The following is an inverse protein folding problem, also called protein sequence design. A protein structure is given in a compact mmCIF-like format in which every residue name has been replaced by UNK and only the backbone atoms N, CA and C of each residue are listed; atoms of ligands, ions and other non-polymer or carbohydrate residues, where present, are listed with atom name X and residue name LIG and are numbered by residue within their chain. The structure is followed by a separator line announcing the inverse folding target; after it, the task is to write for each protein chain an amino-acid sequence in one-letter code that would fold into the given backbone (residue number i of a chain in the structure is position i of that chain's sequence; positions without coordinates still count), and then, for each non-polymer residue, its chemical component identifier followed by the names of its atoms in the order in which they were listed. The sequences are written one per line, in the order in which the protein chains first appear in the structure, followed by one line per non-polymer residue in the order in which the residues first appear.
data_IF_230210681375
#
_entry.id   IF_230210681375
#
_cell.length_a   1.000
_cell.length_b   1.000
_cell.length_c   1.000
_cell.angle_alpha   90.00
_cell.angle_beta   90.00
_cell.angle_gamma   90.00
#
_symmetry.space_group_name_H-M   'P 1'
#
loop_
_entity.id
_entity.type
_entity.pdbx_description
1 polymer ?
#
# COMPACT_ATOMS: atom_id res chain seq x y z
N UNK A 1 13.09 -17.33 19.99
CA UNK A 1 12.56 -17.64 19.03
C UNK A 1 10.89 -17.76 19.57
N UNK A 2 9.85 -16.99 19.10
CA UNK A 2 8.70 -16.89 18.96
C UNK A 2 7.83 -17.73 17.71
N UNK A 3 7.40 -18.57 17.31
CA UNK A 3 6.44 -19.45 16.77
C UNK A 3 5.05 -18.86 16.90
N UNK A 4 5.00 -18.10 16.17
CA UNK A 4 4.16 -17.30 15.64
C UNK A 4 2.88 -18.77 15.47
N UNK A 5 2.12 -18.96 16.28
CA UNK A 5 1.14 -20.45 15.48
C UNK A 5 0.17 -20.03 14.46
N UNK A 6 -0.12 -20.52 13.42
CA UNK A 6 -0.79 -20.24 12.70
C UNK A 6 -1.99 -19.95 12.70
N UNK A 7 -2.92 -20.91 14.04
CA UNK A 7 -4.34 -20.86 14.20
C UNK A 7 -4.73 -20.24 15.13
N UNK A 8 -3.95 -18.79 15.91
CA UNK A 8 -4.88 -18.08 16.73
C UNK A 8 -5.79 -17.15 16.23
N UNK A 9 -6.80 -17.40 16.36
CA UNK A 9 -8.03 -16.66 15.94
C UNK A 9 -7.43 -14.89 16.14
N UNK A 10 -7.94 -14.10 15.18
CA UNK A 10 -7.25 -12.59 14.82
C UNK A 10 -8.41 -11.65 14.74
N UNK A 11 -8.53 -10.98 15.67
CA UNK A 11 -9.56 -9.65 15.77
C UNK A 11 -9.67 -8.94 15.04
N UNK A 12 -10.99 -9.18 13.95
CA UNK A 12 -10.65 -8.41 12.58
C UNK A 12 -11.80 -7.23 13.07
N UNK A 13 -11.12 -5.65 13.18
CA UNK A 13 -11.49 -4.83 13.60
C UNK A 13 -12.58 -4.03 12.72
N UNK A 14 -13.19 -3.17 12.29
CA UNK A 14 -13.97 -1.74 11.32
C UNK A 14 -13.97 -0.91 11.79
N UNK A 15 -13.15 0.35 10.81
CA UNK A 15 -13.15 1.59 10.60
C UNK A 15 -13.89 2.27 9.92
N UNK A 16 -14.30 3.38 9.28
CA UNK A 16 -14.49 4.21 8.52
C UNK A 16 -12.96 5.46 8.14
N UNK A 17 -12.44 5.68 7.14
CA UNK A 17 -11.63 6.30 6.66
C UNK A 17 -11.49 7.37 6.64
N UNK A 18 -10.41 8.70 6.65
CA UNK A 18 -10.54 9.85 6.36
C UNK A 18 -11.30 9.97 4.91
N UNK A 19 -11.85 9.27 4.07
CA UNK A 19 -12.07 9.47 2.79
C UNK A 19 -13.54 9.05 2.95
N UNK A 20 -13.84 8.77 4.01
CA UNK A 20 -15.06 8.44 4.89
C UNK A 20 -15.50 6.72 3.83
N UNK A 21 -14.60 6.08 3.71
CA UNK A 21 -14.53 4.47 2.76
C UNK A 21 -14.34 3.71 3.96
N UNK A 22 -15.51 2.21 3.95
CA UNK A 22 -15.23 1.81 5.16
C UNK A 22 -13.94 0.43 4.88
N UNK A 23 -13.45 0.06 6.25
CA UNK A 23 -12.04 -0.68 5.86
C UNK A 23 -12.21 -1.96 7.36
N UNK A 24 -11.56 -2.91 7.05
CA UNK A 24 -11.33 -3.73 8.04
C UNK A 24 -10.43 -3.96 8.02
N UNK A 25 -9.74 -3.95 9.25
CA UNK A 25 -7.90 -4.16 9.27
C UNK A 25 -7.73 -4.97 10.88
N UNK A 26 -6.85 -5.82 10.40
CA UNK A 26 -6.22 -6.37 11.89
C UNK A 26 -4.78 -5.67 12.02
N UNK A 27 -4.85 -5.59 13.66
CA UNK A 27 -3.50 -4.85 13.78
C UNK A 27 -2.08 -5.54 13.85
N UNK A 28 -1.10 -5.13 13.95
CA UNK A 28 0.29 -5.84 14.23
C UNK A 28 0.81 -7.23 13.66
N UNK A 29 -0.55 -7.78 12.23
CA UNK A 29 0.07 -8.90 11.43
C UNK A 29 0.06 -8.61 9.60
N UNK A 30 0.69 -8.87 8.83
CA UNK A 30 0.81 -9.15 7.75
C UNK A 30 0.36 -10.63 7.78
N UNK A 31 -0.91 -10.78 7.40
CA UNK A 31 -1.19 -12.26 6.87
C UNK A 31 -1.38 -12.85 5.44
N UNK A 32 -1.11 -13.58 5.20
CA UNK A 32 -1.30 -14.46 3.74
C UNK A 32 -2.38 -14.53 3.62
N UNK A 33 -2.77 -14.41 2.32
CA UNK A 33 -3.89 -14.40 1.44
C UNK A 33 -5.07 -15.85 1.93
N UNK A 34 -4.54 -17.10 2.56
CA UNK A 34 -4.96 -18.07 3.07
C UNK A 34 -5.46 -17.90 4.28
N UNK A 35 -4.26 -17.18 5.11
CA UNK A 35 -4.66 -17.03 6.69
C UNK A 35 -5.68 -15.86 6.75
N UNK A 36 -5.91 -14.80 5.67
CA UNK A 36 -6.95 -13.90 5.79
C UNK A 36 -8.34 -14.54 5.01
N UNK A 37 -8.60 -15.35 4.59
CA UNK A 37 -9.22 -16.28 4.24
C UNK A 37 -9.97 -16.89 4.98
N UNK A 38 -9.55 -17.52 5.90
CA UNK A 38 -9.88 -18.43 6.56
C UNK A 38 -10.43 -17.60 8.19
N UNK A 39 -9.35 -16.26 8.34
CA UNK A 39 -9.83 -15.66 9.21
C UNK A 39 -11.20 -15.08 9.34
N UNK A 40 -11.48 -14.38 8.03
CA UNK A 40 -12.89 -13.85 7.67
C UNK A 40 -13.85 -14.50 7.95
N UNK A 41 -13.74 -15.65 7.45
CA UNK A 41 -14.62 -17.28 7.00
C UNK A 41 -15.01 -17.47 9.05
N UNK A 42 -13.94 -17.39 9.14
CA UNK A 42 -14.82 -17.57 10.24
C UNK A 42 -15.51 -16.61 11.66
N UNK A 43 -15.08 -15.22 11.12
CA UNK A 43 -15.92 -14.70 11.77
C UNK A 43 -17.35 -14.24 11.24
N UNK A 44 -17.40 -14.71 10.26
CA UNK A 44 -18.62 -14.52 9.65
C UNK A 44 -19.26 -13.24 8.91
N UNK A 45 -18.12 -12.25 8.70
CA UNK A 45 -18.45 -10.99 8.46
C UNK A 45 -18.74 -10.74 6.87
N UNK A 46 -20.28 -9.88 7.15
CA UNK A 46 -20.32 -9.90 5.47
C UNK A 46 -19.53 -8.36 5.09
N UNK A 47 -18.39 -9.36 4.79
CA UNK A 47 -17.59 -8.12 4.42
C UNK A 47 -17.05 -8.27 2.63
N UNK A 48 -17.54 -7.81 1.60
CA UNK A 48 -17.45 -7.71 0.20
C UNK A 48 -16.69 -8.04 -0.11
N UNK A 49 -15.18 -8.51 0.48
CA UNK A 49 -13.95 -9.11 0.26
C UNK A 49 -14.22 -10.65 0.19
N UNK A 50 -15.10 -10.73 0.97
CA UNK A 50 -15.04 -12.54 0.80
C UNK A 50 -15.64 -12.97 -0.57
N UNK A 51 -16.19 -12.13 -1.34
CA UNK A 51 -16.65 -12.65 -2.72
C UNK A 51 -15.73 -12.59 -3.61
N UNK A 52 -14.40 -12.23 -3.04
CA UNK A 52 -13.23 -12.49 -3.99
C UNK A 52 -12.13 -12.98 -3.44
N UNK A 53 -12.16 -13.31 -2.07
CA UNK A 53 -11.10 -14.40 -1.20
C UNK A 53 -11.57 -15.80 -1.88
N UNK A 54 -13.13 -16.02 -1.92
CA UNK A 54 -13.55 -17.22 -2.24
C UNK A 54 -13.40 -17.60 -3.75
N UNK A 55 -13.28 -16.79 -4.33
CA UNK A 55 -13.02 -17.09 -6.10
C UNK A 55 -11.62 -17.72 -6.46
N UNK A 56 -12.15 -19.16 -7.00
CA UNK A 56 -11.18 -19.62 -7.95
C UNK A 56 -10.15 -18.64 -8.75
N UNK A 57 -8.59 -18.77 -8.50
CA UNK A 57 -7.88 -17.94 -8.82
C UNK A 57 -7.46 -18.64 -10.04
N UNK A 58 -7.58 -18.09 -11.47
CA UNK A 58 -6.47 -19.04 -12.67
C UNK A 58 -5.15 -19.00 -11.81
N UNK A 59 -4.23 -19.97 -12.40
CA UNK A 59 -2.93 -20.35 -12.25
C UNK A 59 -2.42 -19.04 -12.88
N UNK A 60 -1.27 -18.75 -11.77
CA UNK A 60 -0.17 -17.57 -12.48
C UNK A 60 1.27 -17.36 -11.27
N UNK A 61 2.15 -16.68 -11.97
CA UNK A 61 3.38 -16.73 -10.93
C UNK A 61 2.79 -16.03 -9.45
N UNK A 62 2.92 -17.01 -8.35
CA UNK A 62 2.79 -16.42 -6.97
C UNK A 62 3.45 -17.26 -6.45
N UNK A 63 4.17 -17.13 -5.05
CA UNK A 63 4.33 -15.74 -4.96
C UNK A 63 5.16 -14.64 -5.36
N UNK A 64 5.50 -13.30 -5.65
CA UNK A 64 6.88 -13.15 -6.88
C UNK A 64 7.38 -11.61 -5.79
N UNK A 65 8.60 -11.88 -5.72
CA UNK A 65 8.91 -11.17 -4.84
C UNK A 65 9.69 -9.56 -5.58
N UNK A 66 9.55 -8.63 -4.58
CA UNK A 66 9.73 -7.52 -5.59
C UNK A 66 10.99 -6.76 -4.43
N UNK A 67 12.00 -6.50 -5.02
CA UNK A 67 12.62 -5.40 -4.53
C UNK A 67 12.82 -3.84 -4.82
N UNK A 68 11.73 -2.93 -3.90
CA UNK A 68 11.77 -1.58 -4.53
C UNK A 68 12.32 -0.50 -4.04
N UNK A 69 12.95 0.29 -4.92
CA UNK A 69 13.49 1.22 -4.21
C UNK A 69 13.25 2.86 -3.72
N UNK A 70 11.89 2.55 -4.23
CA UNK A 70 11.26 3.86 -4.71
C UNK A 70 10.07 4.07 -4.12
N UNK A 71 9.78 5.03 -3.62
CA UNK A 71 8.08 5.05 -3.03
C UNK A 71 7.43 6.88 -3.46
N UNK A 72 6.28 6.38 -3.45
CA UNK A 72 5.76 8.18 -3.92
C UNK A 72 4.49 8.13 -3.02
N UNK A 73 4.63 9.76 -2.87
CA UNK A 73 3.05 10.09 -2.61
C UNK A 73 2.23 10.75 -3.41
N UNK A 74 1.45 10.46 -3.63
CA UNK A 74 0.28 10.80 -4.71
C UNK A 74 -0.94 12.16 -3.88
N UNK A 75 -0.89 13.31 -4.22
CA UNK A 75 -2.01 14.08 -3.82
C UNK A 75 -2.88 14.63 -4.89
N UNK A 76 -3.71 15.20 -5.13
CA UNK A 76 -4.32 16.19 -5.73
C UNK A 76 -3.96 17.62 -5.93
N UNK A 77 -4.28 18.46 -7.04
CA UNK A 77 -3.62 19.73 -7.22
C UNK A 77 -3.66 20.54 -5.66
N UNK A 78 -4.40 20.85 -5.38
CA UNK A 78 -4.54 21.88 -3.98
C UNK A 78 -3.30 21.32 -3.04
N UNK A 79 -3.49 19.56 -2.31
CA UNK A 79 -2.39 19.40 -1.79
C UNK A 79 -0.45 19.52 -2.52
N UNK A 80 -0.66 19.16 -4.02
CA UNK A 80 0.67 19.78 -4.45
C UNK A 80 1.04 20.84 -4.22
N UNK A 81 0.13 22.07 -4.40
CA UNK A 81 0.65 23.26 -4.58
C UNK A 81 1.13 23.25 -2.99
N UNK A 82 0.57 22.57 -1.97
CA UNK A 82 0.88 22.85 0.01
C UNK A 82 1.72 22.40 -0.28
N UNK A 83 2.09 21.46 -0.66
CA UNK A 83 3.49 21.06 -0.40
C UNK A 83 5.03 21.30 -0.84
N UNK A 84 4.43 22.06 -2.30
CA UNK A 84 5.30 22.78 -3.01
C UNK A 84 5.55 24.04 -2.30
N UNK A 85 4.03 24.82 -2.02
CA UNK A 85 4.71 25.97 -1.09
C UNK A 85 5.32 25.97 0.49
N UNK A 86 5.27 24.70 1.13
CA UNK A 86 5.26 24.62 2.98
C UNK A 86 6.75 23.73 2.60
N UNK A 87 7.21 23.51 1.62
CA UNK A 87 8.49 22.27 1.11
C UNK A 87 8.50 21.16 2.50
N UNK A 88 6.78 20.73 2.77
CA UNK A 88 6.55 20.01 3.92
C UNK A 88 5.39 18.79 3.64
N UNK A 89 5.93 17.94 3.62
CA UNK A 89 5.02 16.34 3.88
C UNK A 89 4.48 16.47 5.68
N UNK A 90 3.42 17.36 5.40
CA UNK A 90 2.27 17.04 7.26
C UNK A 90 1.31 16.04 6.54
N UNK A 91 1.08 15.17 7.43
CA UNK A 91 -0.27 14.15 7.94
C UNK A 91 -0.88 15.13 8.07
N UNK A 92 -2.27 14.83 7.75
CA UNK A 92 -3.69 15.39 7.18
C UNK A 92 -4.08 15.95 9.10
N UNK A 93 -5.27 15.66 9.28
CA UNK A 93 -6.12 15.53 10.42
C UNK A 93 -5.79 14.26 11.13
N UNK A 94 -4.13 13.96 11.26
CA UNK A 94 -4.13 12.20 11.59
C UNK A 94 -2.06 12.76 12.08
N UNK A 95 -1.90 11.60 12.66
CA UNK A 95 -0.16 11.86 13.01
C UNK A 95 0.62 11.18 11.45
N UNK A 96 -0.16 10.38 10.34
CA UNK A 96 0.78 9.45 9.33
C UNK A 96 0.54 9.69 8.26
N UNK A 97 1.79 10.12 7.72
CA UNK A 97 1.83 10.02 6.29
C UNK A 97 2.43 9.09 5.23
N UNK A 98 1.63 9.07 4.12
CA UNK A 98 1.39 7.49 4.01
C UNK A 98 2.01 7.72 2.64
N UNK A 99 2.78 6.53 2.10
CA UNK A 99 3.32 6.52 1.18
C UNK A 99 3.32 5.17 0.25
N UNK A 100 3.27 4.63 -1.34
CA UNK A 100 2.88 3.87 -1.46
C UNK A 100 4.35 3.19 -2.34
N UNK A 101 4.51 1.86 -2.53
CA UNK A 101 5.62 1.46 -3.35
C UNK A 101 5.77 1.87 -4.82
N UNK A 102 6.51 2.33 -5.67
CA UNK A 102 6.65 2.88 -6.94
C UNK A 102 7.58 1.57 -7.23
N UNK A 103 6.93 0.89 -8.01
CA UNK A 103 7.17 -0.48 -8.61
C UNK A 103 7.69 0.33 -10.04
N UNK A 104 8.82 0.24 -10.76
CA UNK A 104 8.89 0.23 -12.19
C UNK A 104 9.11 -0.97 -13.15
N UNK A 105 9.16 -0.62 -14.43
CA UNK A 105 9.44 -2.01 -15.30
C UNK A 105 10.74 -2.88 -14.91
N UNK A 106 11.55 -1.88 -14.82
CA UNK A 106 12.84 -2.51 -14.35
C UNK A 106 13.15 -3.86 -12.90
N UNK A 107 12.27 -3.13 -11.84
CA UNK A 107 12.02 -3.43 -10.97
C UNK A 107 11.22 -4.98 -11.08
N UNK A 108 9.99 -4.77 -11.98
CA UNK A 108 9.34 -6.03 -12.55
C UNK A 108 9.80 -7.13 -13.29
N UNK A 109 11.53 -6.84 -14.06
CA UNK A 109 12.00 -7.73 -14.64
C UNK A 109 13.05 -8.31 -13.81
N UNK A 110 13.39 -7.46 -13.06
CA UNK A 110 14.42 -7.70 -11.60
C UNK A 110 13.98 -9.02 -11.12
N UNK A 111 12.51 -8.89 -10.86
CA UNK A 111 11.65 -10.57 -10.15
C UNK A 111 11.47 -11.00 -11.27
N UNK A 112 11.90 -11.32 -12.04
CA UNK A 112 11.45 -12.30 -13.03
C UNK A 112 12.91 -13.58 -12.51
N UNK A 113 12.04 -14.61 -13.45
CA UNK A 113 13.20 -15.58 -13.01
C UNK A 113 12.94 -16.68 -14.57
N UNK A 114 13.58 -17.87 -14.44
CA UNK A 114 13.74 -19.08 -15.54
C UNK A 114 12.62 -19.53 -15.64
N UNK A 115 11.52 -19.30 -14.15
CA UNK A 115 10.59 -20.23 -14.11
C UNK A 115 9.51 -19.02 -14.63
N UNK A 116 9.61 -17.76 -14.27
CA UNK A 116 8.38 -16.34 -14.71
C UNK A 116 9.19 -15.59 -15.59
N UNK A 117 9.59 -15.82 -16.70
CA UNK A 117 10.43 -14.46 -17.26
C UNK A 117 9.03 -13.69 -18.12
N UNK A 118 8.21 -13.46 -17.46
CA UNK A 118 6.80 -13.18 -18.43
C UNK A 118 5.97 -12.19 -17.45
N UNK A 119 6.24 -11.51 -16.14
CA UNK A 119 5.82 -11.00 -15.11
C UNK A 119 4.71 -9.91 -15.18
N UNK A 120 5.55 -9.46 -16.65
CA UNK A 120 4.56 -7.90 -17.25
C UNK A 120 3.14 -8.35 -17.38
N UNK A 121 2.94 -9.56 -17.90
CA UNK A 121 1.54 -10.11 -18.36
C UNK A 121 0.60 -10.34 -17.14
N UNK A 122 1.49 -10.47 -15.78
CA UNK A 122 0.34 -10.80 -14.67
C UNK A 122 0.70 -9.21 -13.75
N UNK A 123 1.45 -8.58 -14.01
CA UNK A 123 1.36 -7.07 -12.80
C UNK A 123 0.08 -5.87 -13.59
N UNK A 124 -0.68 -6.95 -13.67
CA UNK A 124 -2.11 -5.80 -13.95
C UNK A 124 -2.97 -5.00 -13.21
N UNK A 125 -2.32 -5.15 -11.30
CA UNK A 125 -2.71 -4.35 -10.34
C UNK A 125 -2.52 -3.23 -10.02
N UNK A 126 -3.27 -2.42 -9.43
CA UNK A 126 -3.09 -0.68 -9.37
C UNK A 126 -1.40 -0.55 -9.39
N UNK A 127 -0.35 -1.40 -8.33
CA UNK A 127 1.01 -1.14 -7.70
C UNK A 127 1.93 -0.78 -9.24
N UNK A 128 1.69 -1.57 -9.36
CA UNK A 128 2.17 -1.56 -11.14
C UNK A 128 1.74 -1.23 -12.06
N UNK A 129 1.07 -0.53 -11.75
CA UNK A 129 0.58 0.89 -13.02
C UNK A 129 1.05 2.15 -12.74
N UNK A 130 2.15 2.20 -12.97
CA UNK A 130 2.79 3.64 -12.85
C UNK A 130 2.05 4.36 -13.51
N UNK A 131 1.60 4.63 -14.52
CA UNK A 131 1.01 5.69 -15.68
C UNK A 131 -0.23 6.54 -14.48
N UNK A 132 -0.99 5.45 -14.17
CA UNK A 132 -2.23 6.02 -13.71
C UNK A 132 -2.04 6.06 -11.96
N UNK A 133 -3.26 6.50 -11.84
CA UNK A 133 -3.22 6.25 -9.89
C UNK A 133 -4.82 6.35 -9.61
N UNK A 134 -5.35 6.50 -8.86
CA UNK A 134 -6.20 5.75 -8.00
C UNK A 134 -6.08 7.24 -6.60
N UNK A 135 -5.28 7.96 -6.32
CA UNK A 135 -5.57 9.08 -5.21
C UNK A 135 -5.42 10.73 -5.80
N UNK A 136 -4.75 10.34 -6.68
CA UNK A 136 -4.35 12.22 -7.28
C UNK A 136 -3.77 12.14 -8.40
N UNK A 137 -3.34 13.12 -9.46
CA UNK A 137 -3.28 12.96 -10.33
C UNK A 137 -1.57 13.47 -10.29
N UNK A 138 -0.60 14.36 -9.04
CA UNK A 138 0.14 14.86 -8.54
C UNK A 138 1.33 13.51 -8.13
N UNK A 139 2.22 13.24 -8.38
CA UNK A 139 3.10 12.22 -7.66
C UNK A 139 4.47 13.18 -7.03
N UNK A 140 4.90 12.76 -6.29
CA UNK A 140 6.05 12.96 -5.67
C UNK A 140 6.96 11.26 -5.35
N UNK A 141 7.76 11.17 -6.25
CA UNK A 141 8.36 9.78 -5.93
C UNK A 141 9.87 10.15 -5.72
N UNK A 142 10.50 9.31 -4.06
CA UNK A 142 11.75 9.43 -4.22
C UNK A 142 12.38 8.02 -4.09
N UNK A 143 13.66 8.18 -3.93
CA UNK A 143 14.64 6.78 -3.37
C UNK A 143 14.06 6.59 -1.96
N UNK A 144 13.34 5.43 -1.50
CA UNK A 144 13.37 5.54 -0.30
C UNK A 144 14.39 5.91 1.24
N UNK A 145 15.67 5.12 0.36
CA UNK A 145 16.93 5.99 1.14
C UNK A 145 16.76 6.84 1.84
N UNK A 146 17.17 7.75 0.80
CA UNK A 146 16.47 9.14 0.67
C UNK A 146 15.53 9.90 2.16
N UNK A 147 14.62 9.21 1.53
CA UNK A 147 13.20 9.70 2.74
C UNK A 147 13.37 8.94 4.33
N UNK A 148 14.08 8.08 4.44
CA UNK A 148 14.79 7.66 5.54
C UNK A 148 15.10 8.20 6.24
N UNK A 149 16.33 8.74 5.27
CA UNK A 149 17.52 9.86 6.08
C UNK A 149 16.89 11.11 6.64
N UNK A 150 16.15 12.12 5.73
CA UNK A 150 15.14 13.21 5.99
C UNK A 150 14.73 12.53 7.23
N UNK A 151 13.51 11.35 7.35
CA UNK A 151 12.92 11.17 8.37
C UNK A 151 13.66 11.03 9.53
N UNK A 152 15.25 10.23 9.36
CA UNK A 152 16.06 10.33 10.64
C UNK A 152 16.59 11.29 11.87
N UNK A 153 17.07 12.48 10.66
CA UNK A 153 17.20 13.31 10.80
C UNK A 153 16.66 14.24 11.19
N UNK A 154 15.55 14.32 11.09
CA UNK A 154 14.70 15.65 11.36
C UNK A 154 13.62 14.74 12.50
N UNK A 155 13.58 13.81 12.77
CA UNK A 155 12.11 12.94 13.45
C UNK A 155 12.60 12.03 14.32
N UNK A 156 13.97 11.61 13.98
CA UNK A 156 14.52 10.77 15.09
C UNK A 156 15.77 11.06 15.66
N UNK A 157 15.84 12.60 15.63
CA UNK A 157 17.34 12.72 16.64
C UNK A 157 18.41 12.64 15.92
N UNK A 158 18.73 11.79 14.17
CA UNK A 158 19.50 11.43 13.87
C UNK A 158 19.96 9.58 14.24
N UNK A 159 18.87 9.45 15.16
CA UNK A 159 18.41 7.92 15.28
C UNK A 159 18.19 6.63 14.63
N UNK A 160 18.33 5.63 14.16
CA UNK A 160 17.71 4.81 12.96
C UNK A 160 16.15 4.90 13.47
N UNK A 161 15.21 4.97 12.21
CA UNK A 161 13.94 4.54 12.32
C UNK A 161 13.42 3.20 12.43
N UNK A 162 12.67 3.09 12.98
CA UNK A 162 12.25 1.41 13.68
C UNK A 162 10.67 1.66 12.77
N UNK A 163 11.11 0.23 11.97
CA UNK A 163 10.06 -0.26 11.52
C UNK A 163 9.08 -1.67 11.49
N UNK A 164 7.61 -1.32 11.58
CA UNK A 164 7.06 -2.18 12.47
C UNK A 164 6.16 -2.90 11.92
N UNK A 165 5.40 -4.02 11.63
CA UNK A 165 4.24 -4.26 11.08
C UNK A 165 3.12 -3.42 11.88
N UNK A 166 2.44 -3.00 11.30
CA UNK A 166 1.43 -2.23 11.73
C UNK A 166 -0.40 -2.92 11.64
N UNK A 167 -0.15 -2.99 9.99
CA UNK A 167 -1.83 -3.88 9.83
C UNK A 167 -1.68 -4.27 8.90
N UNK A 168 -2.83 -4.91 8.21
CA UNK A 168 -3.43 -6.14 7.27
C UNK A 168 -4.65 -5.47 6.77
N UNK A 169 -4.90 -3.74 6.26
CA UNK A 169 -6.12 -3.59 5.67
C UNK A 169 -6.54 -3.83 4.86
N UNK A 170 -7.93 -4.19 4.57
CA UNK A 170 -9.06 -4.51 3.81
C UNK A 170 -9.64 -3.77 3.21
N UNK A 171 -10.24 -3.64 1.96
CA UNK A 171 -11.00 -3.09 0.83
C UNK A 171 -11.93 -4.22 0.15
N UNK A 172 -12.65 -3.53 -0.72
CA UNK A 172 -13.37 -4.35 -1.69
C UNK A 172 -13.05 -5.56 -2.24
N UNK A 173 -11.84 -5.32 -2.88
CA UNK A 173 -10.49 -6.18 -3.60
C UNK A 173 -9.26 -6.10 -3.18
N UNK A 174 -8.70 -5.15 -2.53
CA UNK A 174 -7.29 -4.74 -2.50
C UNK A 174 -6.91 -5.20 -0.81
N UNK A 175 -6.27 -5.87 -0.69
CA UNK A 175 -5.27 -6.17 0.68
C UNK A 175 -4.03 -5.06 0.63
N UNK A 176 -3.70 -4.68 1.81
CA UNK A 176 -2.97 -3.72 2.31
C UNK A 176 -1.76 -3.85 3.34
N UNK A 177 -0.60 -3.90 3.07
CA UNK A 177 -0.09 -4.66 4.59
C UNK A 177 0.93 -3.08 4.63
N UNK A 178 0.63 -2.31 6.00
CA UNK A 178 1.29 -1.16 6.06
C UNK A 178 2.60 -1.18 7.06
N UNK A 179 3.51 -0.92 6.69
CA UNK A 179 4.61 -0.68 7.63
C UNK A 179 4.73 0.61 8.11
N UNK A 180 4.96 0.12 9.66
CA UNK A 180 4.99 1.80 10.08
C UNK A 180 6.46 1.88 10.77
N UNK A 181 6.41 3.22 9.96
CA UNK A 181 7.89 4.01 10.18
C UNK A 181 8.06 4.64 11.65
N UNK A 182 8.15 4.47 12.53
CA UNK A 182 8.21 5.68 13.61
C UNK A 182 9.98 6.20 14.37
N UNK A 183 9.93 7.02 14.92
CA UNK A 183 11.20 7.69 15.97
C UNK A 183 11.42 6.38 17.17
N UNK A 184 12.59 6.18 17.39
CA UNK A 184 12.70 5.21 18.73
C UNK A 184 11.94 5.73 19.65
N UNK A 185 11.51 7.31 19.85
CA UNK A 185 11.39 7.85 21.30
C UNK A 185 9.81 7.00 21.15
N UNK A 186 9.12 6.90 20.34
CA UNK A 186 8.09 6.48 20.23
C UNK A 186 7.77 4.67 20.15
N UNK A 187 8.56 3.99 20.73
CA UNK A 187 8.93 2.75 20.67
C UNK A 187 7.83 1.76 21.76
N UNK A 188 7.72 2.64 23.42
CA UNK A 188 6.57 2.23 24.14
C UNK A 188 5.11 2.57 24.04
N UNK A 189 4.71 3.30 22.96
CA UNK A 189 3.94 3.59 22.33
C UNK A 189 3.17 2.53 21.23
N UNK A 190 4.41 1.84 20.66
CA UNK A 190 4.00 1.05 19.55
C UNK A 190 4.46 -0.54 19.78
N UNK A 191 4.42 -0.75 20.88
CA UNK A 191 5.69 -2.27 21.20
C UNK A 191 4.15 -3.03 21.39
N UNK A 192 3.38 -2.76 21.08
CA UNK A 192 2.26 -3.76 20.26
C UNK A 192 2.54 -4.23 19.49
N UNK A 193 3.02 -3.36 18.44
CA UNK A 193 3.29 -3.71 16.67
C UNK A 193 4.86 -4.47 16.86
N UNK A 194 4.71 -5.72 16.27
CA UNK A 194 5.84 -6.56 16.12
C UNK A 194 6.98 -6.12 14.86
N UNK A 195 8.05 -6.17 15.59
CA UNK A 195 9.33 -5.49 14.64
C UNK A 195 8.86 -6.23 13.07
N UNK A 196 9.01 -5.38 12.04
CA UNK A 196 8.55 -6.05 10.82
C UNK A 196 9.84 -6.81 10.19
N UNK A 197 10.93 -6.84 11.15
CA UNK A 197 11.91 -8.35 10.72
C UNK A 197 10.73 -9.86 11.11
N UNK A 198 10.49 -9.77 11.62
CA UNK A 198 9.24 -10.62 11.81
C UNK A 198 8.10 -10.74 10.69
N UNK A 199 7.98 -10.00 9.99
CA UNK A 199 7.44 -10.44 8.95
C UNK A 199 7.32 -11.09 7.48
N UNK A 200 6.72 -12.45 7.51
CA UNK A 200 7.05 -12.97 6.01
C UNK A 200 7.07 -12.81 4.76
N UNK A 201 6.32 -11.30 4.95
CA UNK A 201 5.48 -10.62 3.34
C UNK A 201 6.50 -9.95 3.19
N UNK A 202 7.00 -8.94 4.01
CA UNK A 202 7.38 -7.61 3.98
C UNK A 202 8.70 -6.95 4.50
N UNK A 203 9.33 -7.24 4.07
CA UNK A 203 11.28 -6.91 4.37
C UNK A 203 11.56 -5.30 4.65
N UNK A 204 12.77 -5.20 5.19
CA UNK A 204 13.15 -3.80 4.96
C UNK A 204 14.57 -4.45 4.92
N UNK A 205 15.59 -4.28 3.56
CA UNK A 205 16.90 -4.04 3.62
C UNK A 205 17.31 -3.23 2.40
N UNK A 206 18.54 -2.51 2.55
CA UNK A 206 19.33 -1.67 2.14
C UNK A 206 18.89 -0.51 1.41
N UNK A 207 18.32 -0.13 2.27
CA UNK A 207 16.86 0.75 1.81
C UNK A 207 15.92 0.81 0.51
N UNK A 208 15.80 -0.76 0.69
CA UNK A 208 14.50 -1.31 -0.30
C UNK A 208 13.38 -1.93 0.83
N UNK A 209 12.47 -1.77 -0.18
CA UNK A 209 11.38 -2.60 0.79
C UNK A 209 11.33 -3.86 0.15
N UNK A 210 11.53 -5.12 0.50
CA UNK A 210 11.24 -6.55 0.20
C UNK A 210 9.98 -6.92 -0.02
N UNK A 211 9.09 -7.15 -0.90
CA UNK A 211 7.46 -7.16 -0.96
C UNK A 211 7.11 -8.86 -1.74
N UNK A 212 6.95 -9.67 -0.77
CA UNK A 212 7.39 -10.64 -1.42
C UNK A 212 5.18 -10.89 -1.69
N UNK A 213 4.76 -10.41 -3.09
CA UNK A 213 4.13 -10.25 -3.52
C UNK A 213 2.87 -11.45 -3.40
N UNK A 214 1.56 -11.79 -2.97
CA UNK A 214 0.70 -13.03 -3.32
C UNK A 214 -0.88 -12.80 -4.55
N UNK A 215 -0.95 -11.36 -4.98
CA UNK A 215 -1.79 -11.06 -5.84
C UNK A 215 -1.28 -10.01 -6.44
N UNK A 216 -0.88 -9.99 -7.61
CA UNK A 216 -0.22 -9.44 -8.47
C UNK A 216 -1.37 -8.17 -9.40
N UNK A 217 -2.23 -9.60 -9.79
CA UNK A 217 -2.95 -9.46 -10.71
C UNK A 217 -4.44 -8.62 -10.20
N UNK A 218 -5.08 -7.66 -10.62
CA UNK A 218 -6.46 -7.26 -10.17
C UNK A 218 -6.99 -8.15 -11.25
N UNK A 219 -6.61 -8.06 -12.65
CA UNK A 219 -7.67 -9.02 -13.39
C UNK A 219 -6.34 -9.51 -14.22
N UNK A 220 -7.25 -10.83 -14.50
CA UNK A 220 -6.72 -11.90 -15.17
C UNK A 220 -6.98 -12.10 -16.65
N UNK A 221 -6.30 -12.18 -17.50
CA UNK A 221 -6.24 -12.00 -18.60
C UNK A 221 -5.56 -13.17 -19.31
N UNK A 222 -4.83 -13.95 -18.66
CA UNK A 222 -3.65 -14.97 -19.07
C UNK A 222 -3.86 -15.94 -17.86
N UNK A 223 -3.90 -17.44 -18.14
CA UNK A 223 -3.31 -18.04 -17.18
C UNK A 223 -1.76 -18.85 -17.33
N UNK A 224 -0.91 -19.37 -16.48
CA UNK A 224 0.12 -20.26 -16.15
C UNK A 224 -0.14 -21.44 -15.98
N UNK A 225 -0.10 -22.12 -17.25
CA UNK A 225 -0.61 -23.66 -16.94
C UNK A 225 0.76 -24.05 -17.64
N UNK A 226 1.27 -25.48 -17.18
CA UNK A 226 2.32 -26.11 -18.08
C UNK A 226 3.44 -25.41 -18.87
N UNK A 227 3.57 -24.60 -17.68
CA UNK A 227 5.10 -23.95 -18.76
C UNK A 227 4.67 -22.87 -20.06
N UNK A 228 3.18 -22.69 -20.14
CA UNK A 228 2.60 -21.96 -20.97
C UNK A 228 1.73 -20.85 -20.45
N UNK A 229 1.97 -19.63 -21.25
CA UNK A 229 0.67 -18.30 -20.85
C UNK A 229 -0.41 -18.73 -22.12
N UNK A 230 -1.61 -18.49 -21.12
CA UNK A 230 -2.77 -18.87 -22.56
C UNK A 230 -3.67 -17.79 -21.70
N UNK A 231 -4.37 -17.11 -22.85
CA UNK A 231 -5.54 -16.08 -22.89
C UNK A 231 -6.78 -17.03 -21.96
N UNK A 232 -7.49 -15.94 -21.19
CA UNK A 232 -8.41 -16.56 -20.84
C UNK A 232 -9.54 -15.65 -21.45
N UNK A 233 -10.77 -16.23 -21.51
CA UNK A 233 -12.09 -15.76 -22.32
C UNK A 233 -13.06 -14.83 -21.62
N UNK A 234 -12.81 -14.32 -19.99
CA UNK A 234 -13.25 -13.74 -19.59
C UNK A 234 -12.92 -12.45 -18.44
N UNK A 235 -12.84 -11.38 -18.54
CA UNK A 235 -12.42 -10.47 -17.81
C UNK A 235 -13.23 -10.45 -16.33
N UNK A 236 -12.75 -10.98 -15.63
CA UNK A 236 -12.68 -11.12 -13.93
C UNK A 236 -11.74 -10.20 -13.00
N UNK A 237 -12.55 -9.54 -11.95
CA UNK A 237 -11.94 -8.97 -10.93
C UNK A 237 -11.29 -9.50 -9.47
N UNK A 238 -9.77 -9.91 -9.31
CA UNK A 238 -9.72 -10.67 -8.15
C UNK A 238 -8.91 -9.64 -6.91
N UNK A 239 -9.19 -10.46 -6.13
CA UNK A 239 -7.94 -9.85 -4.75
C UNK A 239 -6.64 -9.43 -5.21
N UNK A 240 -6.51 -8.51 -5.04
CA UNK A 240 -4.73 -7.84 -5.25
C UNK A 240 -3.90 -7.00 -3.95
N UNK A 241 -2.79 -7.56 -3.59
CA UNK A 241 -2.28 -7.01 -2.71
C UNK A 241 -0.92 -6.13 -2.79
N UNK A 242 -0.69 -5.22 -1.63
CA UNK A 242 0.22 -4.13 -1.95
C UNK A 242 0.61 -3.90 -0.69
N UNK A 243 1.92 -2.87 -0.31
CA UNK A 243 2.57 -2.45 0.65
C UNK A 243 2.42 -1.16 0.72
N UNK A 244 1.87 -0.43 1.97
CA UNK A 244 2.23 1.26 2.10
C UNK A 244 3.26 1.26 3.31
N UNK A 245 3.85 2.68 3.36
CA UNK A 245 4.73 3.04 4.24
C UNK A 245 3.80 4.22 5.09
N UNK A 246 4.23 3.99 6.26
CA UNK A 246 3.53 5.04 7.40
C UNK A 246 4.45 6.21 8.11
N UNK A 247 4.68 6.90 7.83
CA UNK A 247 5.59 7.32 8.80
C UNK A 247 4.76 8.74 9.58
N UNK A 248 5.37 8.10 11.01
CA UNK A 248 4.73 8.73 12.02
C UNK A 248 5.33 10.19 12.57
N UNK A 249 4.61 11.11 12.70
CA UNK A 249 4.93 12.52 12.03
C UNK A 249 3.60 13.24 13.36
N UNK A 250 3.80 12.88 14.74
CA UNK A 250 2.74 13.69 15.64
C UNK A 250 3.12 15.09 15.95
N UNK A 251 2.65 16.04 16.52
CA UNK A 251 2.37 17.05 17.22
C UNK A 251 3.11 18.11 16.24
N UNK A 252 2.29 18.54 14.73
CA UNK A 252 2.92 18.79 13.71
C UNK A 252 3.98 18.76 13.16
N UNK A 253 4.64 17.30 13.21
CA UNK A 253 6.08 17.27 12.45
C UNK A 253 5.63 16.93 11.34
N UNK A 254 6.65 16.94 10.90
CA UNK A 254 6.57 16.97 9.19
C UNK A 254 8.07 16.30 8.53
N UNK A 255 8.21 15.85 7.13
CA UNK A 255 9.18 15.63 6.25
C UNK A 255 9.21 16.94 5.32
N UNK A 256 10.26 17.45 5.61
CA UNK A 256 10.67 18.79 4.93
C UNK A 256 11.83 18.54 3.90
N UNK A 257 11.52 18.46 2.54
CA UNK A 257 12.38 18.65 1.51
C UNK A 257 12.27 19.87 0.95
N UNK A 258 13.78 20.33 0.37
CA UNK A 258 13.96 21.36 -0.44
C UNK A 258 13.17 21.40 -1.68
N UNK A 259 12.96 22.51 -2.35
CA UNK A 259 12.04 23.20 -3.40
C UNK A 259 11.78 22.23 -4.55
N UNK A 260 13.96 22.63 -4.71
CA UNK A 260 14.39 21.94 -5.98
C UNK A 260 14.41 20.34 -6.01
N UNK A 261 14.50 19.34 -5.00
CA UNK A 261 14.48 18.40 -4.69
C UNK A 261 12.99 18.20 -5.40
N UNK A 262 11.85 18.76 -4.81
CA UNK A 262 10.04 18.75 -4.46
C UNK A 262 9.95 18.87 -6.02
N UNK A 263 10.49 19.42 -6.66
CA UNK A 263 10.75 19.76 -8.44
C UNK A 263 11.30 18.59 -9.15
N UNK A 264 12.29 18.17 -8.82
CA UNK A 264 13.07 17.03 -9.65
C UNK A 264 12.12 15.88 -9.29
N UNK A 265 11.46 15.83 -8.17
CA UNK A 265 10.82 14.46 -7.76
C UNK A 265 9.12 14.28 -8.49
N UNK A 266 8.35 15.73 -8.65
CA UNK A 266 7.11 15.74 -8.94
C UNK A 266 7.15 15.16 -10.12
N UNK A 267 6.27 14.37 -10.81
CA UNK A 267 5.49 13.47 -11.81
C UNK A 267 3.73 14.25 -12.23
N UNK A 268 3.24 13.90 -13.27
CA UNK A 268 1.97 13.52 -13.17
C UNK A 268 1.58 11.95 -13.84
N UNK A 269 -0.07 11.88 -12.93
CA UNK A 269 -0.20 10.90 -13.92
C UNK A 269 -1.58 10.75 -14.15
N UNK A 270 -2.29 9.78 -14.69
CA UNK A 270 -3.37 10.16 -15.23
C UNK A 270 -4.10 9.46 -14.33
N UNK A 271 -5.70 9.82 -14.06
CA UNK A 271 -6.40 9.34 -12.82
C UNK A 271 -7.02 7.79 -13.51
N UNK A 272 -7.02 7.04 -12.59
CA UNK A 272 -7.37 5.68 -13.35
C UNK A 272 -8.66 5.44 -13.28
N UNK A 273 -9.42 4.41 -13.78
CA UNK A 273 -10.60 4.71 -14.16
C UNK A 273 -11.36 4.75 -12.53
N UNK A 274 -11.14 3.93 -11.66
CA UNK A 274 -11.38 4.36 -10.26
C UNK A 274 -10.80 5.45 -9.90
N UNK A 275 -11.68 7.05 -9.57
CA UNK A 275 -10.76 7.69 -8.90
C UNK A 275 -11.96 8.07 -7.34
N UNK A 276 -10.76 7.42 -6.66
CA UNK A 276 -10.89 7.70 -4.96
C UNK A 276 -10.12 8.70 -4.41
N UNK A 277 -9.49 10.02 -5.29
CA UNK A 277 -9.20 11.43 -4.86
C UNK A 277 -10.63 12.44 -4.26
N UNK A 278 -12.19 11.88 -5.13
CA UNK A 278 -13.05 12.67 -5.39
C UNK A 278 -13.55 12.58 -3.78
N UNK A 279 -13.59 13.34 -2.72
CA UNK A 279 -14.52 13.90 -1.69
C UNK A 279 -15.96 12.70 -2.39
N UNK A 280 -16.65 12.26 -2.15
CA UNK A 280 -17.97 12.15 -2.65
C UNK A 280 -18.72 13.21 -2.07
N UNK A 281 -19.31 13.93 -3.22
CA UNK A 281 -20.22 15.55 -2.70
C UNK A 281 -21.77 14.54 -2.54
N UNK A 282 -22.22 14.78 -1.22
CA UNK A 282 -23.21 13.95 -0.97
C UNK A 282 -24.31 14.83 -2.01
N UNK A 283 -25.11 13.81 -3.09
CA UNK A 283 -25.93 14.32 -3.39
C UNK A 283 -27.47 14.54 -2.80
N UNK A 284 -27.24 15.70 -2.20
CA UNK A 284 -28.19 15.89 -1.16
C UNK A 284 -28.08 17.63 -0.89
N UNK A 285 -28.00 18.48 -1.48
CA UNK A 285 -28.34 19.58 -1.62
C UNK A 285 -29.15 20.30 -3.25
N UNK A 286 -30.65 20.15 -3.22
CA UNK A 286 -31.08 20.81 -4.24
C UNK A 286 -31.35 22.24 -3.67
N UNK A 287 -30.51 23.34 -4.49
CA UNK A 287 -30.63 24.35 -4.48
C UNK A 287 -31.95 24.70 -4.06
N UNK A 288 -32.87 25.38 -2.62
CA UNK A 288 -33.91 25.63 -2.54
C UNK A 288 -34.02 27.15 -3.52
N UNK A 289 -34.74 26.89 -4.35
CA UNK A 289 -35.29 28.26 -5.01
C UNK A 289 -36.14 29.39 -4.03
N UNK A 290 -35.56 30.86 -3.87
CA UNK A 290 -36.57 31.08 -3.01
C UNK A 290 -37.10 31.99 -4.43
N UNK A 291 -38.44 32.02 -4.16
CA UNK A 291 -39.29 33.02 -4.57
C UNK A 291 -40.25 33.31 -3.68
#
# INVERSE_FOLDING_TARGET
MANANPQQAVEIQRRMNSRRIQEYFIKGRHLSLENLREQMSLQDLQNPMMTYLEKEIPPYPTPVEFWVSNVAHVTVKSGFEKILHSEQFRPGAGEFSWWDLKINKDEIKAAETEKWPFLETFTTSPPFKPETSRYGNYRFTFPLSELMKWYKEQNCAGKEPVLRMHETVTYKQKIMYTVLIHSPEYNERFREYPLLKESEWVRYQDGKIIWKAQAICETHWYQFVSGEVKPLNSHQFYVWDHVSLVFHLPNDASIKIPRKQLREAHDFCNLDTINLSARKRNASQKPKQKE
#
